data_IF_756002461875
#
_entry.id   IF_756002461875
#
_cell.length_a   1.000
_cell.length_b   1.000
_cell.length_c   1.000
_cell.angle_alpha   90.00
_cell.angle_beta   90.00
_cell.angle_gamma   90.00
#
_symmetry.space_group_name_H-M   'P 1'
#
loop_
_entity.id
_entity.type
_entity.pdbx_description
1 polymer ?
#
# COMPACT_ATOMS: atom_id res chain seq x y z
N UNK A 1 56.74 -16.23 36.11
CA UNK A 1 57.65 -14.98 35.59
C UNK A 1 58.35 -15.06 34.24
N UNK A 2 57.23 -14.01 33.60
CA UNK A 2 57.83 -12.67 33.26
C UNK A 2 58.33 -12.78 31.50
N UNK A 3 57.43 -12.22 30.76
CA UNK A 3 58.27 -11.35 29.66
C UNK A 3 57.38 -10.89 28.34
N UNK A 4 57.05 -9.60 29.02
CA UNK A 4 56.61 -8.83 27.86
C UNK A 4 57.59 -8.41 26.86
N UNK A 5 57.14 -8.27 25.92
CA UNK A 5 57.61 -7.10 24.66
C UNK A 5 58.27 -7.51 23.49
N UNK A 6 57.59 -7.40 22.42
CA UNK A 6 57.40 -5.97 21.46
C UNK A 6 56.63 -5.96 20.58
N UNK A 7 56.03 -4.94 20.18
CA UNK A 7 55.70 -4.66 18.53
C UNK A 7 56.03 -4.20 18.16
N UNK A 8 56.30 -4.47 16.72
CA UNK A 8 57.00 -3.68 15.41
C UNK A 8 56.53 -3.67 14.26
N UNK A 9 55.74 -2.58 13.93
CA UNK A 9 55.67 -2.17 12.56
C UNK A 9 55.85 -2.69 11.53
N UNK A 10 55.54 -2.56 10.18
CA UNK A 10 55.68 -2.38 9.10
C UNK A 10 54.36 -3.19 7.85
N UNK A 11 54.02 -1.79 7.44
CA UNK A 11 53.26 -2.21 6.06
C UNK A 11 51.79 -3.15 5.70
N UNK A 12 50.84 -2.24 6.12
CA UNK A 12 49.73 -2.73 5.31
C UNK A 12 49.72 -2.50 4.13
N UNK A 13 49.68 -3.92 3.33
CA UNK A 13 49.36 -3.75 1.98
C UNK A 13 47.62 -2.86 1.31
N UNK A 14 48.18 -1.25 1.24
CA UNK A 14 47.02 -0.91 0.50
C UNK A 14 46.44 -1.88 -0.47
N UNK A 15 45.32 -2.66 -0.03
CA UNK A 15 43.94 -3.22 -1.24
C UNK A 15 42.96 -2.28 -0.99
N UNK A 16 43.75 -1.90 -3.10
CA UNK A 16 42.53 -1.28 -3.70
C UNK A 16 41.50 -1.93 -3.70
N UNK A 17 40.59 -2.02 -1.98
CA UNK A 17 38.99 -2.78 -2.65
C UNK A 17 38.40 -1.85 -3.68
N UNK A 18 38.29 -2.37 -4.59
CA UNK A 18 37.09 -1.20 -5.94
C UNK A 18 36.51 -2.34 -5.46
N UNK A 19 35.52 -0.82 -4.62
CA UNK A 19 33.87 -1.50 -4.25
C UNK A 19 32.94 -0.91 -5.36
N UNK A 20 32.38 -1.96 -6.45
CA UNK A 20 31.55 -2.00 -6.82
C UNK A 20 30.71 -1.40 -6.59
N UNK A 21 30.47 0.71 -6.82
CA UNK A 21 29.07 0.87 -6.62
C UNK A 21 28.08 0.32 -6.02
N UNK A 22 27.71 -0.74 -6.18
CA UNK A 22 26.52 -1.89 -6.04
C UNK A 22 26.86 -2.06 -4.33
N UNK A 23 27.80 -2.17 -3.73
CA UNK A 23 28.05 -2.71 -2.48
C UNK A 23 26.84 -1.41 -1.15
N UNK A 24 26.91 0.22 -2.06
CA UNK A 24 26.95 0.85 -0.64
C UNK A 24 24.84 0.92 -0.83
N UNK A 25 24.32 0.54 -2.01
CA UNK A 25 22.65 0.40 -2.29
C UNK A 25 22.13 -0.24 -1.90
N UNK A 26 22.42 -0.88 -0.73
CA UNK A 26 21.81 -2.06 0.43
C UNK A 26 22.18 -1.88 1.07
N UNK A 27 22.85 -1.20 2.27
CA UNK A 27 22.86 -0.91 3.74
C UNK A 27 21.62 -0.69 4.57
N UNK A 28 20.50 -0.57 3.59
CA UNK A 28 19.10 -0.19 3.74
C UNK A 28 18.60 -1.61 4.42
N UNK A 29 19.29 -2.62 4.31
CA UNK A 29 18.71 -4.08 4.41
C UNK A 29 19.21 -4.83 5.75
N UNK A 30 20.22 -4.02 6.75
CA UNK A 30 21.24 -4.71 7.41
C UNK A 30 21.58 -3.70 8.59
N UNK A 31 21.19 -4.36 9.60
CA UNK A 31 21.50 -3.88 11.07
C UNK A 31 23.16 -3.51 11.18
N UNK A 32 23.44 -2.66 11.44
CA UNK A 32 25.06 -2.48 11.82
C UNK A 32 25.00 -2.60 13.60
N UNK A 33 25.91 -3.61 13.90
CA UNK A 33 25.93 -3.63 15.49
C UNK A 33 27.31 -3.52 15.77
N UNK A 34 27.87 -2.89 17.07
CA UNK A 34 29.00 -2.98 17.76
C UNK A 34 29.22 -3.53 18.41
N UNK A 35 29.88 -4.78 19.25
CA UNK A 35 29.93 -5.47 20.21
C UNK A 35 28.55 -5.70 20.77
N UNK A 36 27.69 -6.43 19.82
CA UNK A 36 26.69 -7.28 19.76
C UNK A 36 25.71 -6.41 20.63
N UNK A 37 25.67 -5.07 20.13
CA UNK A 37 24.81 -3.22 20.61
C UNK A 37 24.41 -3.36 18.82
N UNK A 38 23.34 -3.43 19.01
CA UNK A 38 22.78 -2.77 17.32
C UNK A 38 22.59 -0.93 17.45
N UNK A 39 23.56 -0.73 16.97
CA UNK A 39 23.56 0.75 16.55
C UNK A 39 22.73 1.43 15.46
N UNK A 40 22.52 0.72 14.56
CA UNK A 40 21.54 0.99 13.71
C UNK A 40 20.52 0.02 13.12
N UNK A 41 19.12 -0.03 13.16
CA UNK A 41 18.56 -1.04 12.62
C UNK A 41 17.54 -0.38 11.34
N UNK A 42 17.52 -0.70 9.72
CA UNK A 42 16.67 -0.22 8.86
C UNK A 42 14.93 -0.43 9.50
N UNK A 43 14.28 0.82 9.32
CA UNK A 43 13.20 0.59 9.60
C UNK A 43 12.29 -0.59 8.66
N UNK A 44 11.78 -1.37 9.75
CA UNK A 44 11.02 -2.58 9.45
C UNK A 44 9.66 -1.54 8.72
N UNK A 45 8.88 -2.58 7.06
CA UNK A 45 8.05 -2.20 6.72
C UNK A 45 6.78 -2.72 7.69
N UNK A 46 5.10 -1.98 7.64
CA UNK A 46 4.63 -2.38 7.96
C UNK A 46 3.62 -4.14 7.46
N UNK A 47 3.63 -4.87 8.29
CA UNK A 47 3.09 -5.71 7.94
C UNK A 47 2.14 -6.70 9.06
N UNK A 48 1.46 -5.19 9.84
CA UNK A 48 0.37 -5.92 10.82
C UNK A 48 -1.30 -5.33 9.91
N UNK A 49 -1.59 -6.57 8.78
CA UNK A 49 -2.83 -6.54 8.23
C UNK A 49 -2.97 -8.16 7.81
N UNK A 50 -4.34 -7.95 7.77
CA UNK A 50 -4.64 -9.68 7.01
C UNK A 50 -5.71 -8.99 5.84
N UNK A 51 -5.36 -9.67 4.42
CA UNK A 51 -6.01 -9.65 3.34
C UNK A 51 -6.75 -10.35 3.01
N UNK A 52 -7.70 -11.14 3.07
CA UNK A 52 -8.12 -12.77 2.58
C UNK A 52 -7.93 -12.93 0.78
N UNK A 53 -7.71 -11.90 0.12
CA UNK A 53 -7.50 -11.34 -1.17
C UNK A 53 -6.54 -11.96 -1.67
N UNK A 54 -5.77 -12.46 -2.13
CA UNK A 54 -4.30 -13.02 -2.48
C UNK A 54 -4.46 -11.48 -3.31
N UNK A 55 -4.60 -11.23 -4.62
CA UNK A 55 -4.51 -10.38 -5.15
C UNK A 55 -5.03 -8.93 -4.65
N UNK A 56 -5.52 -8.82 -3.75
CA UNK A 56 -5.46 -7.52 -3.12
C UNK A 56 -3.88 -7.50 -2.15
N UNK A 57 -3.75 -8.70 -1.52
CA UNK A 57 -2.58 -8.68 -0.43
C UNK A 57 -1.27 -8.28 -1.27
N UNK A 58 -0.62 -9.16 -2.38
CA UNK A 58 0.39 -8.92 -3.60
C UNK A 58 0.24 -7.42 -3.43
N UNK A 59 -0.94 -6.72 -4.65
CA UNK A 59 -0.81 -5.35 -4.35
C UNK A 59 -0.83 -4.37 -3.48
N UNK A 60 -1.08 -4.37 -2.06
CA UNK A 60 -0.84 -3.76 -0.90
C UNK A 60 0.85 -4.08 -0.54
N UNK A 61 1.24 -5.32 -0.51
CA UNK A 61 2.42 -5.60 -0.14
C UNK A 61 3.69 -5.12 -0.97
N UNK A 62 3.32 -4.88 -2.68
CA UNK A 62 3.98 -4.33 -3.41
C UNK A 62 4.12 -2.27 -2.94
N UNK A 63 2.36 -1.94 -2.49
CA UNK A 63 2.12 -0.39 -2.52
C UNK A 63 3.25 -0.27 -1.16
N UNK A 64 3.27 -1.37 0.07
CA UNK A 64 3.87 -0.87 0.92
C UNK A 64 5.51 -0.65 0.89
N UNK A 65 5.90 -1.67 0.27
CA UNK A 65 7.38 -2.01 -0.10
C UNK A 65 7.68 -0.56 -1.08
N UNK A 66 6.63 -0.19 -2.32
CA UNK A 66 7.32 1.07 -3.22
C UNK A 66 7.46 2.28 -2.36
N UNK A 67 6.17 2.10 -1.55
CA UNK A 67 6.34 4.16 -0.62
C UNK A 67 7.11 3.72 0.79
N UNK A 68 7.42 2.81 0.82
CA UNK A 68 8.18 2.46 2.24
C UNK A 68 8.09 2.59 3.38
N UNK A 69 6.33 2.16 3.20
CA UNK A 69 5.62 2.31 4.20
C UNK A 69 5.39 1.77 5.71
N UNK A 70 5.89 2.10 6.81
CA UNK A 70 6.16 1.61 8.23
C UNK A 70 4.87 1.81 9.00
N UNK A 71 3.98 2.15 8.63
CA UNK A 71 2.42 2.24 9.37
C UNK A 71 1.28 2.01 8.50
N UNK A 72 0.36 1.93 9.01
CA UNK A 72 -1.15 1.76 8.42
C UNK A 72 -1.20 3.04 7.90
N UNK A 73 -1.46 3.79 8.91
CA UNK A 73 -2.00 5.42 8.10
C UNK A 73 -0.83 6.09 7.33
N UNK A 74 0.43 5.47 6.55
CA UNK A 74 1.39 5.49 5.49
C UNK A 74 0.75 5.22 4.08
N UNK A 75 -0.18 4.44 4.07
CA UNK A 75 -0.67 4.00 3.00
C UNK A 75 -2.26 5.23 2.73
N UNK A 76 -1.72 6.22 2.03
CA UNK A 76 -3.24 7.57 1.50
C UNK A 76 -3.43 6.60 -0.03
N UNK A 77 -2.54 6.39 -1.04
CA UNK A 77 -3.38 6.17 -2.29
C UNK A 77 -2.66 4.88 -2.28
N UNK A 78 -3.72 4.43 -3.32
CA UNK A 78 -3.87 2.29 -3.41
C UNK A 78 -3.86 2.21 -4.90
N UNK A 79 -3.57 1.56 -5.83
CA UNK A 79 -3.85 1.46 -7.20
C UNK A 79 -3.42 -0.16 -7.60
N UNK A 80 -4.75 -0.97 -7.68
CA UNK A 80 -4.78 -2.25 -7.78
C UNK A 80 -5.80 -2.79 -8.77
N UNK A 81 -5.39 -1.91 -9.86
CA UNK A 81 -6.55 -1.87 -11.04
C UNK A 81 -5.52 -3.27 -11.94
N UNK A 82 -6.41 -4.20 -12.49
CA UNK A 82 -6.57 -5.41 -13.20
C UNK A 82 -5.43 -5.96 -12.45
N UNK A 83 -5.65 -6.17 -11.44
CA UNK A 83 -5.41 -7.25 -10.24
C UNK A 83 -5.82 -8.50 -10.03
N UNK A 84 -7.00 -8.63 -10.37
CA UNK A 84 -7.70 -9.71 -10.53
C UNK A 84 -9.24 -10.11 -8.93
N UNK A 85 -8.58 -8.91 -8.13
CA UNK A 85 -9.15 -8.64 -7.10
C UNK A 85 -10.84 -9.02 -6.65
N UNK A 86 -11.19 -9.66 -5.82
CA UNK A 86 -12.69 -10.23 -5.82
C UNK A 86 -13.53 -9.34 -4.94
N UNK A 87 -12.83 -9.48 -3.77
CA UNK A 87 -12.89 -8.84 -2.43
C UNK A 87 -12.06 -7.74 -1.32
N UNK A 88 -12.80 -7.02 -1.38
CA UNK A 88 -11.56 -5.79 -0.58
C UNK A 88 -11.49 -6.07 0.66
N UNK A 89 -12.03 -6.87 1.34
CA UNK A 89 -12.11 -8.02 2.99
C UNK A 89 -10.52 -7.66 3.74
N UNK A 90 -10.69 -7.15 5.04
CA UNK A 90 -9.18 -6.37 5.63
C UNK A 90 -8.66 -4.92 5.28
N UNK A 91 -9.57 -4.19 3.91
CA UNK A 91 -8.73 -2.85 3.32
C UNK A 91 -8.95 -1.44 4.44
N UNK A 92 -10.29 -2.13 5.16
CA UNK A 92 -10.14 -0.68 6.42
C UNK A 92 -9.10 -0.94 7.51
N UNK A 93 -8.16 -1.79 7.12
CA UNK A 93 -7.09 -1.30 8.40
C UNK A 93 -5.71 -0.37 8.04
N UNK A 94 -6.52 0.10 6.51
CA UNK A 94 -5.66 1.41 5.76
C UNK A 94 -6.57 2.61 5.81
N UNK A 95 -7.04 3.16 7.30
CA UNK A 95 -8.41 3.87 7.23
C UNK A 95 -7.90 5.51 6.62
N UNK A 96 -6.25 5.91 6.78
CA UNK A 96 -5.97 6.53 5.50
C UNK A 96 -5.82 7.14 4.49
N UNK A 97 -6.60 6.09 3.61
CA UNK A 97 -6.68 5.74 2.28
C UNK A 97 -7.62 6.92 1.39
N UNK A 98 -6.74 7.67 0.80
CA UNK A 98 -7.70 9.00 0.50
C UNK A 98 -7.77 8.62 -1.03
N UNK A 99 -7.14 7.67 -1.95
CA UNK A 99 -7.22 7.58 -3.31
C UNK A 99 -7.17 6.04 -3.62
N UNK A 100 -8.21 5.26 -3.82
CA UNK A 100 -8.16 3.94 -4.37
C UNK A 100 -9.14 4.06 -5.80
N UNK A 101 -7.41 2.94 -6.85
CA UNK A 101 -8.15 2.68 -8.05
C UNK A 101 -8.15 1.41 -7.90
N UNK A 102 -8.84 0.47 -8.42
CA UNK A 102 -9.13 -0.61 -8.69
C UNK A 102 -10.17 -1.43 -9.73
N UNK A 103 -9.87 -0.32 -11.14
CA UNK A 103 -10.80 -0.56 -12.22
C UNK A 103 -10.12 -2.07 -12.99
N UNK A 104 -10.95 -2.51 -13.79
CA UNK A 104 -10.23 -3.81 -14.39
C UNK A 104 -10.28 -4.77 -13.21
N UNK A 105 -11.38 -5.07 -12.31
CA UNK A 105 -11.29 -5.96 -11.31
C UNK A 105 -12.71 -7.09 -11.01
N UNK A 106 -12.84 -7.96 -10.45
CA UNK A 106 -13.73 -8.40 -10.15
C UNK A 106 -14.47 -8.29 -9.29
N UNK A 107 -14.47 -6.81 -8.80
CA UNK A 107 -15.01 -6.48 -7.07
C UNK A 107 -16.74 -6.44 -7.19
N UNK A 108 -17.89 -7.04 -6.43
CA UNK A 108 -19.14 -6.68 -6.46
C UNK A 108 -19.57 -5.83 -4.84
N UNK A 109 -19.22 -6.41 -3.83
CA UNK A 109 -19.38 -5.81 -2.62
C UNK A 109 -18.29 -4.67 -2.14
N UNK A 110 -19.23 -3.92 -1.69
CA UNK A 110 -18.28 -2.30 -1.15
C UNK A 110 -18.32 -1.99 0.34
N UNK A 111 -18.99 -3.11 1.03
CA UNK A 111 -19.58 -2.58 2.41
C UNK A 111 -17.99 -2.78 3.03
N UNK A 112 -16.53 -3.12 2.72
CA UNK A 112 -15.58 -2.65 3.60
C UNK A 112 -15.27 -1.55 3.44
N UNK A 113 -15.60 -0.35 2.35
CA UNK A 113 -15.17 0.72 1.81
C UNK A 113 -15.82 1.46 2.77
N UNK A 114 -16.80 1.23 3.58
CA UNK A 114 -17.78 2.42 4.60
C UNK A 114 -17.22 2.70 5.57
N UNK A 115 -15.68 1.79 6.02
CA UNK A 115 -14.50 2.21 7.41
C UNK A 115 -13.68 2.74 6.57
N UNK A 116 -13.37 3.47 5.40
CA UNK A 116 -12.20 4.44 5.26
C UNK A 116 -12.86 5.88 5.07
N UNK A 117 -12.97 6.61 6.13
CA UNK A 117 -13.71 8.00 6.61
C UNK A 117 -12.89 9.18 5.65
N UNK A 118 -11.28 8.39 5.34
CA UNK A 118 -10.96 9.48 4.80
C UNK A 118 -10.64 9.75 3.24
N UNK A 119 -11.71 8.38 2.84
CA UNK A 119 -11.89 7.77 1.39
C UNK A 119 -12.16 9.61 0.45
N UNK A 120 -11.08 9.98 -0.13
CA UNK A 120 -12.11 11.02 -1.09
C UNK A 120 -12.11 11.25 -2.42
N UNK A 121 -11.28 9.87 -3.09
CA UNK A 121 -11.68 9.66 -4.66
C UNK A 121 -11.26 8.00 -4.97
N UNK A 122 -12.49 7.59 -5.52
CA UNK A 122 -12.30 6.24 -5.82
C UNK A 122 -12.99 5.87 -7.20
N UNK A 123 -11.77 5.30 -8.03
CA UNK A 123 -12.17 4.37 -9.34
C UNK A 123 -12.23 3.02 -9.22
N UNK A 124 -13.18 2.29 -9.32
CA UNK A 124 -13.92 1.49 -9.56
C UNK A 124 -14.71 0.83 -11.27
N UNK A 125 -14.01 1.54 -12.01
CA UNK A 125 -14.59 1.01 -13.15
C UNK A 125 -14.37 -0.51 -13.83
N UNK A 126 -15.30 -1.06 -14.38
CA UNK A 126 -14.72 -2.45 -15.02
C UNK A 126 -15.03 -2.91 -14.03
N UNK A 127 -15.99 -3.35 -13.21
CA UNK A 127 -16.34 -4.36 -11.60
C UNK A 127 -17.72 -5.15 -12.31
N UNK A 128 -18.26 -5.85 -10.94
CA UNK A 128 -19.24 -6.44 -10.92
C UNK A 128 -20.27 -5.63 -9.85
N UNK A 129 -20.04 -4.51 -10.12
CA UNK A 129 -20.93 -3.62 -8.72
C UNK A 129 -22.60 -3.69 -9.29
N UNK A 130 -23.32 -3.65 -8.45
CA UNK A 130 -24.83 -3.74 -8.59
C UNK A 130 -25.74 -2.72 -7.84
N UNK A 131 -25.31 -2.21 -6.68
CA UNK A 131 -25.31 -1.23 -5.45
C UNK A 131 -24.01 -0.33 -5.15
N UNK A 132 -24.04 0.87 -4.50
CA UNK A 132 -23.82 1.89 -4.58
C UNK A 132 -23.76 2.50 -3.16
N UNK A 133 -25.00 2.08 -2.75
CA UNK A 133 -25.41 2.48 -0.97
C UNK A 133 -23.84 2.53 0.13
N UNK A 134 -22.72 1.94 -0.17
CA UNK A 134 -21.69 1.57 0.90
C UNK A 134 -21.03 2.98 0.85
N UNK A 135 -20.61 3.75 -0.50
CA UNK A 135 -19.99 4.83 -0.77
C UNK A 135 -21.08 5.95 -0.50
N UNK A 136 -21.96 6.39 -0.02
CA UNK A 136 -23.22 7.07 0.18
C UNK A 136 -22.87 7.42 1.86
N UNK A 137 -22.17 6.63 2.39
CA UNK A 137 -22.13 6.83 3.54
C UNK A 137 -20.70 7.61 3.81
N UNK A 138 -19.50 7.66 3.37
CA UNK A 138 -18.60 8.19 3.23
C UNK A 138 -18.50 9.70 3.26
N UNK A 139 -18.09 10.25 4.41
CA UNK A 139 -17.84 11.63 4.82
C UNK A 139 -17.39 12.60 3.92
N UNK A 140 -16.35 11.96 3.64
CA UNK A 140 -15.27 12.93 2.47
C UNK A 140 -15.07 12.32 0.63
N UNK A 141 -15.90 12.00 1.32
CA UNK A 141 -15.76 11.44 -0.85
C UNK A 141 -16.28 12.21 -1.57
N UNK A 142 -15.60 12.90 -2.77
CA UNK A 142 -15.41 14.00 -3.29
C UNK A 142 -15.67 13.11 -4.81
N UNK A 143 -15.19 12.53 -5.46
CA UNK A 143 -15.19 12.07 -6.94
C UNK A 143 -15.26 10.15 -6.66
N UNK A 144 -16.32 9.37 -7.62
CA UNK A 144 -16.85 8.02 -8.23
C UNK A 144 -16.68 7.90 -9.26
N UNK A 145 -15.57 6.99 -9.87
CA UNK A 145 -15.62 6.45 -10.95
C UNK A 145 -16.02 5.17 -11.05
N UNK A 146 -17.33 4.79 -11.87
CA UNK A 146 -18.07 3.54 -11.94
C UNK A 146 -18.76 3.11 -13.00
N UNK A 147 -18.07 3.37 -14.18
CA UNK A 147 -18.36 3.08 -15.60
C UNK A 147 -17.92 1.62 -15.96
N UNK A 148 -18.76 1.46 -16.70
CA UNK A 148 -18.47 -0.42 -17.02
C UNK A 148 -19.19 -1.60 -16.08
N UNK A 149 -19.92 -0.82 -15.06
CA UNK A 149 -20.79 -1.74 -14.23
C UNK A 149 -22.26 -2.41 -14.62
N UNK A 150 -22.17 -2.68 -15.15
CA UNK A 150 -23.20 -3.23 -16.05
C UNK A 150 -24.44 -3.75 -15.47
N UNK A 151 -23.95 -4.37 -14.38
CA UNK A 151 -25.77 -4.64 -13.62
C UNK A 151 -25.58 -3.63 -12.48
N UNK A 152 -25.06 -2.64 -12.44
CA UNK A 152 -25.46 -1.26 -11.81
C UNK A 152 -27.15 -0.91 -11.79
N UNK A 153 -27.48 -0.97 -10.65
CA UNK A 153 -28.98 -0.33 -10.70
C UNK A 153 -28.88 1.10 -10.25
N UNK A 154 -29.21 1.83 -11.52
CA UNK A 154 -29.16 3.42 -11.75
C UNK A 154 -29.90 4.21 -10.78
N UNK A 155 -30.81 4.24 -10.09
CA UNK A 155 -31.61 4.34 -8.45
C UNK A 155 -30.52 4.72 -7.41
N UNK A 156 -29.58 3.58 -7.70
CA UNK A 156 -28.54 3.84 -6.45
C UNK A 156 -27.45 5.10 -6.41
N UNK A 157 -27.64 5.63 -7.70
CA UNK A 157 -26.70 6.73 -7.87
C UNK A 157 -27.07 8.13 -7.12
N UNK A 158 -28.53 8.21 -6.89
CA UNK A 158 -29.58 9.22 -6.69
C UNK A 158 -29.56 9.36 -5.08
N UNK A 159 -28.43 8.26 -4.54
CA UNK A 159 -28.48 8.33 -2.83
C UNK A 159 -27.35 9.31 -2.77
N UNK A 160 -26.13 9.33 -3.98
CA UNK A 160 -25.24 10.31 -3.30
C UNK A 160 -25.66 11.77 -2.81
N UNK A 161 -24.70 12.48 -1.94
CA UNK A 161 -25.01 13.96 -1.75
C UNK A 161 -24.69 14.91 -2.99
N UNK A 162 -25.00 16.02 -3.32
CA UNK A 162 -24.85 16.72 -4.25
C UNK A 162 -23.18 17.09 -4.40
N UNK A 163 -22.56 17.33 -3.53
CA UNK A 163 -21.23 17.43 -3.36
C UNK A 163 -20.11 16.41 -4.20
N UNK A 164 -20.56 14.97 -4.15
CA UNK A 164 -20.10 14.15 -5.28
C UNK A 164 -20.07 14.12 -6.30
N UNK A 165 -18.62 13.94 -7.40
CA UNK A 165 -19.23 13.91 -8.67
C UNK A 165 -19.06 12.61 -8.78
N UNK A 166 -20.37 12.07 -10.04
CA UNK A 166 -19.91 10.85 -10.07
C UNK A 166 -20.04 10.41 -11.83
N UNK A 167 -19.07 9.88 -11.86
CA UNK A 167 -19.15 9.08 -13.52
C UNK A 167 -19.32 7.83 -13.53
N UNK A 168 -20.56 7.52 -14.26
CA UNK A 168 -21.36 7.00 -14.25
C UNK A 168 -21.42 5.95 -15.43
N UNK A 169 -22.10 4.42 -15.47
CA UNK A 169 -22.11 3.81 -16.72
C UNK A 169 -23.36 4.47 -17.88
N UNK A 170 -22.65 4.19 -18.94
CA UNK A 170 -23.48 4.60 -19.99
C UNK A 170 -25.14 4.62 -20.31
N UNK A 171 -25.69 3.26 -19.59
CA UNK A 171 -26.88 2.96 -19.29
C UNK A 171 -27.57 3.70 -17.79
N UNK A 172 -26.98 4.47 -17.45
CA UNK A 172 -27.43 5.37 -16.68
C UNK A 172 -27.31 6.60 -17.27
#
# INVERSE_FOLDING_TARGET
>A
MSRLSQVRSSQIPLLLILLSQSACSHLDRYDITLNERTLYSPRSLFEDYYLPDAALADCVSQAIEDAEIVTADGLEVLNCSKAGIQSLGGLARFSELKRLKVNDNNIRNLVELTKLDALLEIQIDNNAIVDVVPLTALPDLQTVSISGNAALQCHSLSQFANRVTVIKPEHC
#
